data_IF_851915241394
#
_entry.id   IF_851915241394
#
_cell.length_a   1.000
_cell.length_b   1.000
_cell.length_c   1.000
_cell.angle_alpha   90.00
_cell.angle_beta   90.00
_cell.angle_gamma   90.00
#
_symmetry.space_group_name_H-M   'P 1'
#
loop_
_entity.id
_entity.type
_entity.pdbx_description
1 polymer ?
#
# COMPACT_ATOMS: atom_id res chain seq x y z
N UNK A 1 3.61 -13.20 14.03
CA UNK A 1 2.34 -12.57 13.58
C UNK A 1 2.77 -10.80 12.97
N UNK A 2 4.38 -10.44 13.54
CA UNK A 2 4.62 -8.82 13.05
C UNK A 2 5.25 -9.15 12.13
N UNK A 3 5.81 -10.29 11.42
CA UNK A 3 6.63 -10.50 10.34
C UNK A 3 6.36 -9.52 9.05
N UNK A 4 5.01 -9.94 8.47
CA UNK A 4 4.74 -10.05 7.15
C UNK A 4 4.31 -8.30 6.91
N UNK A 5 3.94 -8.12 7.85
CA UNK A 5 3.49 -6.63 7.77
C UNK A 5 4.68 -5.58 8.06
N UNK A 6 5.89 -5.96 8.72
CA UNK A 6 7.01 -5.30 8.40
C UNK A 6 7.62 -5.13 7.41
N UNK A 7 7.70 -6.60 6.75
CA UNK A 7 8.35 -7.12 5.41
C UNK A 7 7.76 -6.36 4.63
N UNK A 8 6.56 -5.96 4.42
CA UNK A 8 5.75 -5.12 3.50
C UNK A 8 5.92 -3.66 3.42
N UNK A 9 6.63 -3.13 4.93
CA UNK A 9 7.44 -1.96 4.94
C UNK A 9 8.31 -1.75 4.42
N UNK A 10 9.01 -2.62 4.55
CA UNK A 10 10.73 -2.59 4.11
C UNK A 10 10.97 -2.64 2.74
N UNK A 11 10.10 -3.49 2.29
CA UNK A 11 10.09 -3.75 0.50
C UNK A 11 9.66 -2.63 0.30
N UNK A 12 8.34 -1.79 0.03
CA UNK A 12 8.28 -0.78 -0.06
C UNK A 12 9.17 0.33 -0.17
N UNK A 13 9.69 0.73 1.06
CA UNK A 13 10.65 1.70 1.43
C UNK A 13 11.79 1.57 0.18
N UNK A 14 12.37 0.27 0.10
CA UNK A 14 13.43 0.07 -0.94
C UNK A 14 12.99 0.09 -2.47
N UNK A 15 11.90 -0.29 -2.59
CA UNK A 15 11.31 -0.03 -3.83
C UNK A 15 11.40 1.16 -4.09
N UNK A 16 10.32 2.50 -3.35
CA UNK A 16 10.36 3.95 -3.49
C UNK A 16 11.82 4.21 -3.72
N UNK A 17 12.31 4.13 -2.69
CA UNK A 17 13.81 4.63 -2.89
C UNK A 17 14.58 4.55 -3.86
N UNK A 18 14.40 3.04 -4.69
CA UNK A 18 15.17 2.79 -6.01
C UNK A 18 14.37 3.68 -7.07
N UNK A 19 13.19 3.91 -7.13
CA UNK A 19 11.97 4.11 -8.15
C UNK A 19 12.24 5.75 -7.93
N UNK A 20 12.93 6.53 -6.51
CA UNK A 20 12.33 7.94 -6.20
C UNK A 20 11.02 8.42 -6.17
N UNK A 21 10.99 7.62 -5.70
CA UNK A 21 9.36 8.37 -5.22
C UNK A 21 8.81 7.99 -3.47
N UNK A 22 7.84 8.64 -3.17
CA UNK A 22 7.08 9.12 -1.86
C UNK A 22 6.17 8.69 -2.29
N UNK A 23 5.78 8.48 -0.52
CA UNK A 23 4.65 7.78 0.28
C UNK A 23 3.61 8.68 -0.68
N UNK A 24 3.78 10.06 -0.38
CA UNK A 24 2.48 11.04 -1.43
C UNK A 24 1.50 10.63 -2.61
N UNK A 25 2.67 10.35 -3.46
CA UNK A 25 2.52 10.04 -4.73
C UNK A 25 1.65 9.01 -4.41
N UNK A 26 1.61 7.59 -3.75
CA UNK A 26 0.84 6.54 -3.89
C UNK A 26 0.04 6.51 -2.72
N UNK A 27 -0.67 8.32 -2.43
CA UNK A 27 -1.85 8.15 -1.79
C UNK A 27 -3.17 8.23 -2.89
N UNK A 28 -3.92 7.36 -2.63
CA UNK A 28 -5.70 7.20 -3.40
C UNK A 28 -6.01 8.70 -4.16
N UNK A 29 -5.59 10.06 -3.70
CA UNK A 29 -6.47 11.05 -4.17
C UNK A 29 -4.99 11.60 -5.26
N UNK A 30 -3.84 10.72 -5.31
CA UNK A 30 -2.54 11.06 -6.31
C UNK A 30 -2.57 10.24 -7.23
N UNK A 31 -2.65 8.76 -6.51
CA UNK A 31 -2.35 7.75 -7.30
C UNK A 31 -3.00 7.77 -9.09
N UNK A 32 -3.71 8.49 -8.94
CA UNK A 32 -4.51 8.92 -10.84
C UNK A 32 -3.42 9.47 -11.12
N UNK A 33 -2.81 10.29 -11.32
CA UNK A 33 -2.24 11.76 -11.50
C UNK A 33 -0.48 11.26 -11.80
N UNK A 34 -0.62 9.39 -11.15
CA UNK A 34 0.96 9.04 -11.46
C UNK A 34 1.63 8.47 -12.71
N UNK A 35 2.66 9.47 -12.60
CA UNK A 35 3.25 9.49 -14.08
C UNK A 35 4.63 8.46 -14.20
N UNK A 36 4.55 7.77 -14.74
CA UNK A 36 5.19 6.89 -14.92
C UNK A 36 6.69 7.00 -15.60
N UNK A 37 8.30 6.48 -15.20
CA UNK A 37 9.19 6.68 -15.77
C UNK A 37 9.24 5.69 -17.10
N UNK A 38 9.68 6.85 -18.57
CA UNK A 38 9.82 6.66 -19.65
C UNK A 38 10.98 5.86 -20.04
N UNK A 39 11.38 5.97 -21.60
CA UNK A 39 12.59 5.29 -21.73
C UNK A 39 13.77 5.66 -21.57
N UNK A 40 13.89 7.31 -21.48
CA UNK A 40 15.33 7.71 -20.72
C UNK A 40 15.82 6.98 -19.71
N UNK A 41 14.78 6.47 -18.74
CA UNK A 41 15.25 5.77 -17.88
C UNK A 41 15.65 4.61 -17.48
N UNK A 42 16.76 3.71 -16.92
CA UNK A 42 17.29 2.34 -17.10
C UNK A 42 16.32 1.51 -16.38
N UNK A 43 15.71 0.11 -17.62
CA UNK A 43 14.82 -0.79 -17.35
C UNK A 43 14.22 -1.26 -16.30
N UNK A 44 15.57 -1.42 -15.20
CA UNK A 44 15.61 -2.04 -13.89
C UNK A 44 14.66 -0.83 -13.24
N UNK A 45 15.20 0.72 -12.89
CA UNK A 45 14.09 1.97 -12.25
C UNK A 45 13.19 1.61 -12.89
N UNK A 46 12.55 1.55 -13.92
CA UNK A 46 11.10 1.25 -14.59
C UNK A 46 10.45 0.47 -13.76
N UNK A 47 11.21 -0.73 -14.29
CA UNK A 47 10.35 -2.43 -13.57
C UNK A 47 9.90 -1.64 -12.20
N UNK A 48 10.88 -1.20 -11.23
CA UNK A 48 10.95 -1.15 -9.81
C UNK A 48 9.48 0.53 -9.73
N UNK A 49 9.73 1.42 -10.61
CA UNK A 49 8.09 2.67 -10.79
C UNK A 49 7.01 1.67 -11.02
N UNK A 50 7.03 0.32 -11.73
CA UNK A 50 5.70 -0.10 -12.27
C UNK A 50 5.23 -1.04 -10.91
N UNK A 51 6.36 -1.66 -10.16
CA UNK A 51 6.20 -2.22 -8.61
C UNK A 51 5.47 -1.31 -7.63
N UNK A 52 6.20 -0.25 -7.62
CA UNK A 52 5.39 0.99 -6.98
C UNK A 52 3.92 1.46 -7.38
N UNK A 53 3.59 1.66 -8.56
CA UNK A 53 2.53 2.36 -8.82
C UNK A 53 1.74 1.01 -8.50
N UNK A 54 2.34 -0.29 -9.23
CA UNK A 54 1.38 -1.63 -8.84
C UNK A 54 0.50 -0.94 -7.36
N UNK A 55 1.55 -1.26 -6.28
CA UNK A 55 1.00 -1.03 -5.14
C UNK A 55 0.41 0.10 -4.44
N UNK A 56 0.67 1.43 -5.21
CA UNK A 56 -0.40 2.56 -5.13
C UNK A 56 -2.07 1.67 -4.99
N UNK A 57 -1.84 1.57 -6.37
CA UNK A 57 -3.06 1.20 -7.05
C UNK A 57 -3.93 0.32 -6.04
N UNK A 58 -3.29 -0.83 -5.91
CA UNK A 58 -3.75 -2.25 -5.11
C UNK A 58 -4.24 -1.22 -3.71
N UNK A 59 -3.40 -1.13 -3.05
CA UNK A 59 -4.15 0.01 -1.71
C UNK A 59 -5.45 0.72 -2.10
N UNK A 60 -5.46 1.50 -3.11
CA UNK A 60 -6.27 2.70 -3.56
C UNK A 60 -7.92 1.81 -4.08
N UNK A 61 -7.24 0.58 -4.54
CA UNK A 61 -8.46 -0.79 -5.31
C UNK A 61 -9.29 -1.46 -3.78
N UNK A 62 -8.28 -1.38 -2.68
CA UNK A 62 -8.82 -2.29 -2.16
C UNK A 62 -10.41 -1.89 -1.07
N UNK A 63 -11.33 -2.53 -0.97
CA UNK A 63 -11.95 -2.30 0.17
C UNK A 63 -12.51 -0.96 1.60
N UNK A 64 -13.20 -0.04 1.34
CA UNK A 64 -13.16 0.43 2.13
C UNK A 64 -14.45 0.99 2.76
N UNK A 65 -15.26 -0.59 3.36
CA UNK A 65 -16.97 -0.28 3.85
C UNK A 65 -16.62 0.27 5.13
N UNK A 66 -17.76 0.66 6.06
CA UNK A 66 -17.65 0.93 7.46
C UNK A 66 -17.26 -0.64 8.63
N UNK A 67 -17.45 -2.16 7.68
CA UNK A 67 -17.09 -2.91 8.79
C UNK A 67 -15.61 -3.92 7.86
N UNK A 68 -15.05 -3.33 6.84
CA UNK A 68 -14.24 -3.52 6.50
C UNK A 68 -13.84 -2.24 5.39
N UNK A 69 -12.61 -1.52 6.43
CA UNK A 69 -11.71 -0.34 6.19
C UNK A 69 -10.50 -0.39 5.63
N UNK A 70 -10.42 -1.77 5.01
CA UNK A 70 -9.20 -2.25 4.35
C UNK A 70 -8.32 -1.24 3.87
N UNK A 71 -8.64 -0.03 2.81
CA UNK A 71 -7.86 0.94 1.99
C UNK A 71 -7.43 1.66 3.29
N UNK A 72 -8.22 2.08 4.55
CA UNK A 72 -8.04 3.21 4.95
C UNK A 72 -7.20 2.49 6.38
N UNK A 73 -7.44 0.89 6.88
CA UNK A 73 -6.30 0.79 7.46
C UNK A 73 -4.93 0.32 6.42
N UNK A 74 -5.07 0.08 5.04
CA UNK A 74 -3.49 -0.32 4.58
C UNK A 74 -2.70 1.67 4.59
N UNK A 75 -3.27 2.41 3.85
CA UNK A 75 -3.31 3.77 3.60
C UNK A 75 -2.77 4.65 5.09
N UNK A 76 -3.44 3.99 6.06
CA UNK A 76 -2.67 4.70 7.11
C UNK A 76 -1.93 4.08 7.80
N UNK A 77 -1.81 2.77 7.28
CA UNK A 77 -0.47 2.22 8.05
C UNK A 77 0.88 2.09 7.49
N UNK A 78 0.52 2.28 5.91
CA UNK A 78 2.23 2.27 4.70
C UNK A 78 2.22 3.33 4.46
N UNK A 79 1.62 4.61 4.19
CA UNK A 79 1.65 5.98 3.61
C UNK A 79 2.24 7.24 4.25
N UNK A 80 0.75 7.02 5.79
CA UNK A 80 1.06 7.96 6.58
C UNK A 80 1.47 7.49 7.69
N UNK A 81 2.39 6.63 8.09
CA UNK A 81 3.02 6.08 9.14
C UNK A 81 2.46 6.18 10.20
N UNK A 82 1.22 6.16 10.31
CA UNK A 82 0.57 5.85 11.49
C UNK A 82 0.45 4.44 11.93
N UNK A 83 0.89 4.66 13.65
CA UNK A 83 0.90 3.04 14.29
C UNK A 83 -0.44 2.88 14.01
N UNK A 84 -0.11 1.03 14.20
CA UNK A 84 -1.34 0.10 14.29
C UNK A 84 -2.18 1.08 15.39
N UNK A 85 -1.74 0.97 16.44
CA UNK A 85 -2.60 2.10 17.49
C UNK A 85 -3.38 3.06 17.29
N UNK A 86 -2.81 3.87 16.62
CA UNK A 86 -3.50 5.11 15.78
C UNK A 86 -4.54 4.73 14.94
N UNK A 87 -4.41 3.68 13.74
CA UNK A 87 -5.31 3.42 13.38
C UNK A 87 -6.18 2.59 13.77
N UNK A 88 -6.18 1.79 14.66
CA UNK A 88 -7.20 1.00 15.26
C UNK A 88 -8.20 2.29 16.17
N UNK A 89 -7.52 2.95 16.82
CA UNK A 89 -8.81 4.22 17.46
C UNK A 89 -9.17 4.74 16.18
N UNK A 90 -8.53 5.54 14.85
CA UNK A 90 -9.22 5.58 13.90
C UNK A 90 -10.64 5.11 13.39
N UNK A 91 -10.19 3.68 13.17
CA UNK A 91 -11.33 3.18 12.57
C UNK A 91 -12.68 2.06 13.56
N UNK A 92 -12.11 2.57 15.02
CA UNK A 92 -13.29 2.02 16.33
C UNK A 92 -12.83 0.75 16.30
N UNK A 93 -11.96 0.20 15.81
CA UNK A 93 -11.58 -1.32 16.60
C UNK A 93 -10.86 -1.89 17.42
N UNK A 94 -10.68 -2.82 18.58
CA UNK A 94 -10.02 -3.31 19.67
C UNK A 94 -8.97 -3.72 18.87
N UNK A 95 -7.81 -3.82 19.47
CA UNK A 95 -6.24 -4.06 18.75
C UNK A 95 -6.73 -5.36 18.31
N UNK A 96 -7.21 -6.82 18.88
CA UNK A 96 -7.50 -7.77 18.26
C UNK A 96 -8.21 -7.63 17.46
N UNK A 97 -9.08 -7.10 16.85
CA UNK A 97 -10.22 -7.22 15.86
C UNK A 97 -9.71 -6.33 14.72
N UNK A 98 -8.55 -5.46 15.14
CA UNK A 98 -7.86 -4.40 14.24
C UNK A 98 -6.64 -5.41 13.07
N UNK A 99 -6.44 -6.34 14.16
CA UNK A 99 -5.24 -7.11 13.84
C UNK A 99 -5.65 -8.37 12.51
N UNK A 100 -6.80 -8.85 13.12
CA UNK A 100 -7.65 -9.79 12.29
C UNK A 100 -7.93 -8.78 10.60
N UNK A 101 -8.55 -7.76 11.28
CA UNK A 101 -9.04 -6.40 9.75
C UNK A 101 -7.67 -6.55 8.98
N UNK A 102 -6.55 -6.41 9.63
CA UNK A 102 -5.46 -5.70 8.85
C UNK A 102 -4.54 -7.39 7.97
N UNK A 103 -4.92 -8.67 8.62
CA UNK A 103 -4.36 -9.68 7.69
C UNK A 103 -5.46 -9.70 6.64
N UNK A 104 -6.47 -9.51 6.67
CA UNK A 104 -7.68 -9.69 5.75
C UNK A 104 -7.55 -8.58 4.78
N UNK A 105 -7.34 -7.25 5.10
CA UNK A 105 -6.49 -6.09 4.17
C UNK A 105 -5.26 -6.43 3.12
N UNK A 106 -4.39 -7.05 3.77
CA UNK A 106 -3.29 -7.83 3.53
C UNK A 106 -3.35 -8.54 2.43
N UNK A 107 -4.35 -9.84 2.53
CA UNK A 107 -4.86 -10.59 1.70
C UNK A 107 -5.58 -10.09 0.56
N UNK A 108 -6.56 -9.20 0.68
CA UNK A 108 -7.71 -8.30 -0.21
C UNK A 108 -6.52 -7.77 -1.40
N UNK A 109 -5.37 -7.17 -0.29
CA UNK A 109 -3.82 -5.95 -1.15
C UNK A 109 -3.12 -7.48 -1.98
N UNK A 110 -2.98 -8.34 -1.94
CA UNK A 110 -2.50 -8.85 -2.56
C UNK A 110 -2.89 -9.48 -3.66
N UNK A 111 -4.58 -10.14 -3.90
CA UNK A 111 -5.55 -10.13 -4.89
C UNK A 111 -5.00 -8.60 -5.99
N UNK A 112 -5.21 -8.21 -5.24
CA UNK A 112 -5.49 -6.36 -6.20
C UNK A 112 -3.93 -6.40 -6.91
N UNK A 113 -3.00 -6.66 -6.20
CA UNK A 113 -1.61 -6.21 -6.49
C UNK A 113 -1.43 -7.26 -7.50
N UNK A 114 -1.83 -8.72 -7.65
CA UNK A 114 -1.44 -9.18 -8.76
C UNK A 114 -2.18 -8.76 -10.06
N UNK A 115 -3.64 -8.28 -9.61
CA UNK A 115 -4.15 -7.85 -10.88
C UNK A 115 -3.69 -6.89 -11.49
N UNK A 116 -3.18 -6.14 -10.66
CA UNK A 116 -2.43 -4.60 -11.19
C UNK A 116 -0.98 -5.12 -11.85
N UNK A 117 -0.11 -5.90 -11.68
CA UNK A 117 0.83 -6.42 -11.80
C UNK A 117 0.89 -7.06 -13.45
N UNK A 118 0.07 -8.01 -13.69
CA UNK A 118 -0.69 -8.82 -14.83
C UNK A 118 -1.16 -7.59 -15.77
N UNK A 119 -1.96 -6.71 -15.63
CA UNK A 119 -2.60 -5.78 -16.16
C UNK A 119 -1.10 -4.95 -16.51
#
# INVERSE_FOLDING_TARGET
MAENAEILQKYLDVLMSIAGRTNTELLPENISSFEMWDNRYLLKIRRVDTLVYCTGKAFSDCQNKTKKPYKTILVDCYLNDMTNLKVAKKVGYSRSRFGTLKQDALAEFTQRFNYWIQN
#
